data_IF_094003391226
#
_entry.id   IF_094003391226
#
_cell.length_a   1.000
_cell.length_b   1.000
_cell.length_c   1.000
_cell.angle_alpha   90.00
_cell.angle_beta   90.00
_cell.angle_gamma   90.00
#
_symmetry.space_group_name_H-M   'P 1'
#
loop_
_entity.id
_entity.type
_entity.pdbx_description
1 polymer ?
#
# COMPACT_ATOMS: atom_id res chain seq x y z
N UNK A 1 21.62 13.93 -67.95
CA UNK A 1 22.87 14.73 -67.53
C UNK A 1 22.25 16.28 -66.66
N UNK A 2 22.86 16.68 -65.33
CA UNK A 2 22.56 17.32 -64.62
C UNK A 2 21.99 16.97 -63.59
N UNK A 3 22.29 16.04 -62.21
CA UNK A 3 22.85 16.86 -60.74
C UNK A 3 22.11 17.77 -60.42
N UNK A 4 22.48 18.08 -59.47
CA UNK A 4 22.64 17.31 -57.92
C UNK A 4 22.84 18.77 -56.95
N UNK A 5 21.93 17.95 -55.95
CA UNK A 5 22.07 18.86 -54.66
C UNK A 5 21.15 19.97 -54.19
N UNK A 6 20.45 19.93 -53.34
CA UNK A 6 20.76 20.54 -52.15
C UNK A 6 19.40 20.48 -51.61
N UNK A 7 18.53 20.17 -50.31
CA UNK A 7 19.11 20.53 -49.13
C UNK A 7 18.32 19.04 -48.29
N UNK A 8 19.06 18.47 -47.84
CA UNK A 8 19.05 18.36 -45.96
C UNK A 8 17.27 18.48 -45.33
N UNK A 9 17.30 17.78 -44.38
CA UNK A 9 16.87 17.93 -42.68
C UNK A 9 15.37 17.13 -42.57
N UNK A 10 15.35 15.79 -41.84
CA UNK A 10 14.76 15.27 -41.00
C UNK A 10 13.57 14.53 -41.45
N UNK A 11 13.00 13.73 -41.01
CA UNK A 11 13.45 12.60 -40.29
C UNK A 11 12.31 11.50 -40.27
N UNK A 12 13.45 10.31 -40.23
CA UNK A 12 12.36 9.21 -40.00
C UNK A 12 10.85 8.94 -39.17
N UNK A 13 9.98 9.06 -39.87
CA UNK A 13 8.54 8.52 -39.46
C UNK A 13 8.40 6.97 -39.37
N UNK A 14 9.61 6.30 -38.64
CA UNK A 14 9.60 4.95 -38.47
C UNK A 14 8.31 4.54 -38.01
N UNK A 15 7.33 3.70 -39.07
CA UNK A 15 6.45 3.17 -38.30
C UNK A 15 6.53 2.11 -37.51
N UNK A 16 6.37 2.76 -36.14
CA UNK A 16 6.50 1.79 -34.76
C UNK A 16 4.71 1.47 -34.42
N UNK A 17 4.87 0.28 -35.01
CA UNK A 17 3.99 -0.92 -34.41
C UNK A 17 4.23 -0.96 -33.14
N UNK A 18 3.41 -0.45 -32.84
CA UNK A 18 3.66 -0.80 -30.70
C UNK A 18 3.79 -2.23 -30.77
N UNK A 19 4.37 -3.13 -31.11
CA UNK A 19 4.11 -4.32 -30.71
C UNK A 19 3.81 -4.24 -28.87
N UNK A 20 2.42 -4.57 -28.74
CA UNK A 20 2.14 -5.93 -27.55
C UNK A 20 3.36 -6.11 -26.60
N UNK A 21 3.31 -4.86 -25.72
CA UNK A 21 3.50 -5.49 -24.09
C UNK A 21 1.94 -5.64 -23.50
N UNK A 22 1.58 -6.24 -23.74
CA UNK A 22 0.76 -6.90 -22.73
C UNK A 22 1.75 -7.63 -21.60
N UNK A 23 2.02 -7.09 -20.88
CA UNK A 23 2.37 -7.43 -19.00
C UNK A 23 1.84 -8.46 -18.84
N UNK A 24 1.45 -9.62 -19.23
CA UNK A 24 0.83 -10.93 -18.95
C UNK A 24 2.67 -11.64 -18.45
N UNK A 25 3.06 -11.00 -17.45
CA UNK A 25 4.66 -11.03 -17.10
C UNK A 25 3.39 -12.13 -15.66
N UNK A 26 3.52 -13.35 -15.99
CA UNK A 26 2.85 -14.29 -14.65
C UNK A 26 2.26 -13.83 -13.81
N UNK A 27 0.91 -13.62 -13.61
CA UNK A 27 0.54 -13.66 -11.89
C UNK A 27 0.19 -14.57 -11.98
N UNK A 28 1.58 -14.94 -11.06
CA UNK A 28 1.93 -16.56 -9.72
C UNK A 28 1.39 -16.02 -9.00
N UNK A 29 1.38 -17.29 -7.94
CA UNK A 29 0.98 -17.39 -6.69
C UNK A 29 1.81 -16.47 -5.60
N UNK A 30 2.98 -16.27 -6.36
CA UNK A 30 4.56 -15.75 -5.71
C UNK A 30 4.01 -14.24 -5.44
N UNK A 31 3.37 -13.75 -6.38
CA UNK A 31 3.43 -12.07 -6.35
C UNK A 31 2.31 -11.74 -5.49
N UNK A 32 1.42 -12.59 -5.05
CA UNK A 32 0.23 -12.36 -4.22
C UNK A 32 0.71 -11.51 -2.83
N UNK A 33 1.91 -12.14 -2.40
CA UNK A 33 1.96 -11.53 -1.13
C UNK A 33 2.61 -9.67 -1.06
N UNK A 34 3.52 -10.16 -2.46
CA UNK A 34 4.24 -8.92 -2.83
C UNK A 34 3.56 -7.10 -2.82
N UNK A 35 2.29 -8.34 -3.70
CA UNK A 35 1.44 -6.48 -3.55
C UNK A 35 0.44 -6.78 -3.06
N UNK A 36 -0.04 -7.24 -1.72
CA UNK A 36 -0.72 -7.39 -0.41
C UNK A 36 0.59 -5.91 0.47
N UNK A 37 1.71 -6.59 0.02
CA UNK A 37 2.85 -5.77 0.90
C UNK A 37 3.07 -4.15 0.43
N UNK A 38 2.86 -4.25 -1.25
CA UNK A 38 2.84 -2.91 -1.75
C UNK A 38 2.04 -1.99 -0.76
N UNK A 39 0.34 -2.35 -0.87
CA UNK A 39 -0.88 -1.89 -0.58
C UNK A 39 -0.79 -1.49 0.85
N UNK A 40 -0.10 -2.58 1.52
CA UNK A 40 0.02 -2.57 2.75
C UNK A 40 1.27 -1.52 3.14
N UNK A 41 1.84 -1.22 2.82
CA UNK A 41 3.17 -0.20 2.30
C UNK A 41 2.56 1.11 2.15
N UNK A 42 2.05 1.49 1.14
CA UNK A 42 1.17 2.65 1.14
C UNK A 42 0.22 3.19 2.45
N UNK A 43 -0.72 1.96 2.63
CA UNK A 43 -1.25 2.22 3.91
C UNK A 43 -0.64 3.01 5.39
N UNK A 44 0.61 2.45 5.58
CA UNK A 44 1.49 2.53 6.55
C UNK A 44 1.95 4.17 6.19
N UNK A 45 2.68 4.46 5.01
CA UNK A 45 3.23 5.38 4.43
C UNK A 45 1.94 6.57 4.96
N UNK A 46 0.51 6.64 4.34
CA UNK A 46 -0.67 7.39 4.70
C UNK A 46 -0.57 7.62 6.25
N UNK A 47 -0.73 6.29 6.99
CA UNK A 47 -1.16 6.38 8.46
C UNK A 47 0.00 7.42 9.28
N UNK A 48 1.07 7.07 8.40
CA UNK A 48 2.11 8.09 9.04
C UNK A 48 2.05 9.46 8.97
N UNK A 49 1.96 10.13 7.89
CA UNK A 49 1.62 10.93 6.83
C UNK A 49 0.41 11.83 8.17
N UNK A 50 -0.79 11.13 8.61
CA UNK A 50 -1.64 11.83 9.11
C UNK A 50 -0.81 11.95 10.82
N UNK A 51 -0.32 11.02 11.45
CA UNK A 51 0.09 11.02 12.72
C UNK A 51 0.95 12.16 12.66
N UNK A 52 2.42 12.86 11.58
CA UNK A 52 3.11 13.98 11.81
C UNK A 52 2.50 14.93 11.80
N UNK A 53 1.25 14.94 10.97
CA UNK A 53 0.24 16.10 11.27
C UNK A 53 -0.28 16.40 12.58
N UNK A 54 -0.86 15.39 13.11
CA UNK A 54 -1.18 15.54 14.28
C UNK A 54 -0.43 16.28 15.33
N UNK A 55 0.69 15.07 15.09
CA UNK A 55 1.85 15.71 16.38
C UNK A 55 3.36 16.59 15.87
N UNK A 56 2.54 17.74 14.85
CA UNK A 56 3.46 18.89 14.34
C UNK A 56 3.35 19.36 15.22
N UNK A 57 4.39 20.50 15.77
CA UNK A 57 4.98 21.45 16.45
C UNK A 57 3.51 22.39 16.78
N UNK A 58 2.83 22.99 17.96
CA UNK A 58 1.98 23.54 17.47
C UNK A 58 0.02 22.55 17.60
N UNK A 59 0.30 21.55 17.49
CA UNK A 59 -0.54 21.02 17.33
C UNK A 59 -1.23 21.06 16.10
N UNK A 60 -3.12 20.35 15.95
CA UNK A 60 -3.99 20.11 14.54
C UNK A 60 -5.07 20.97 15.28
N UNK A 61 -5.77 22.02 14.39
CA UNK A 61 -6.87 22.40 14.95
C UNK A 61 -7.84 21.63 14.48
N UNK A 62 -9.34 21.63 15.59
CA UNK A 62 -9.95 20.11 15.74
C UNK A 62 -10.69 19.94 14.01
N UNK A 63 -11.17 21.27 13.83
CA UNK A 63 -11.51 21.54 12.24
C UNK A 63 -10.67 20.70 11.08
N UNK A 64 -9.49 21.18 11.35
CA UNK A 64 -8.11 20.54 10.15
C UNK A 64 -7.74 19.05 10.91
N UNK A 65 -8.11 18.80 11.88
CA UNK A 65 -8.07 16.99 12.52
C UNK A 65 -9.15 16.69 11.76
N UNK A 66 -10.33 17.21 11.98
CA UNK A 66 -11.75 16.13 11.19
C UNK A 66 -11.22 16.20 9.82
N UNK A 67 -10.88 17.45 8.90
CA UNK A 67 -10.78 17.42 7.67
C UNK A 67 -9.63 16.57 7.24
N UNK A 68 -8.43 16.14 7.69
CA UNK A 68 -7.32 15.26 7.72
C UNK A 68 -7.89 14.34 8.16
N UNK A 69 -8.63 13.56 8.82
CA UNK A 69 -9.21 12.42 9.34
C UNK A 69 -9.90 11.87 8.32
N UNK A 70 -10.94 12.79 7.27
CA UNK A 70 -11.88 12.27 6.20
C UNK A 70 -10.78 12.26 5.10
N UNK A 71 -10.08 12.83 4.66
CA UNK A 71 -9.24 12.64 3.38
C UNK A 71 -7.98 11.61 3.32
N UNK A 72 -7.61 11.29 4.81
CA UNK A 72 -7.09 9.81 5.07
C UNK A 72 -7.68 8.53 4.95
N UNK A 73 -9.05 8.71 6.01
CA UNK A 73 -9.70 7.78 5.86
C UNK A 73 -10.34 6.80 4.37
N UNK A 74 -10.68 8.13 3.40
CA UNK A 74 -11.19 7.82 2.08
C UNK A 74 -10.07 7.12 1.25
N UNK A 75 -8.48 7.74 1.51
CA UNK A 75 -7.49 6.98 1.12
C UNK A 75 -7.13 5.44 1.35
N UNK A 76 -7.25 5.48 2.98
CA UNK A 76 -7.10 4.17 3.51
C UNK A 76 -8.02 3.11 3.52
N UNK A 77 -9.21 3.46 3.10
CA UNK A 77 -10.55 3.00 2.21
C UNK A 77 -10.69 2.17 1.18
N UNK A 78 -9.92 3.11 0.19
CA UNK A 78 -9.59 2.73 -1.04
C UNK A 78 -8.50 1.16 -1.32
N UNK A 79 -7.28 1.23 -0.01
CA UNK A 79 -6.29 0.62 -0.10
C UNK A 79 -7.11 -0.68 0.78
N UNK A 80 -8.29 -0.29 1.30
CA UNK A 80 -8.55 -1.71 2.18
C UNK A 80 -9.59 -2.61 1.02
N UNK A 81 -10.54 -1.93 0.06
CA UNK A 81 -11.17 -2.41 -1.01
C UNK A 81 -9.86 -3.41 -2.00
N UNK A 82 -8.76 -2.69 -2.13
CA UNK A 82 -7.72 -3.07 -2.75
C UNK A 82 -6.92 -4.91 -2.20
N UNK A 83 -6.98 -4.46 -1.23
CA UNK A 83 -6.87 -5.77 0.02
C UNK A 83 -7.54 -6.43 -0.10
N UNK A 84 -8.92 -6.02 0.11
CA UNK A 84 -10.31 -7.26 0.02
C UNK A 84 -10.52 -7.79 -1.40
N UNK A 85 -10.21 -7.77 -2.46
CA UNK A 85 -10.02 -8.24 -3.71
C UNK A 85 -8.97 -8.83 -3.59
N UNK A 86 -7.86 -8.75 -2.91
CA UNK A 86 -6.50 -9.85 -3.23
C UNK A 86 -6.93 -10.96 -2.03
N UNK A 87 -7.05 -10.35 -0.97
CA UNK A 87 -7.03 -11.80 0.23
C UNK A 87 -7.91 -12.82 -0.20
N UNK A 88 -9.16 -12.99 -0.92
CA UNK A 88 -9.50 -14.77 -1.52
C UNK A 88 -8.49 -15.42 -2.25
N UNK A 89 -7.68 -14.72 -2.35
CA UNK A 89 -6.59 -15.23 -3.83
C UNK A 89 -5.46 -15.56 -2.90
N UNK A 90 -5.26 -15.02 -1.58
CA UNK A 90 -4.09 -15.57 -0.99
C UNK A 90 -4.31 -17.54 0.08
N UNK A 91 -3.21 -17.65 -0.05
CA UNK A 91 -2.93 -19.03 0.52
C UNK A 91 -4.26 -19.10 1.53
N UNK A 92 -4.97 -19.44 1.85
CA UNK A 92 -5.73 -19.91 3.13
C UNK A 92 -4.97 -21.01 4.13
N UNK A 93 -5.16 -20.19 5.35
CA UNK A 93 -4.29 -20.67 6.45
C UNK A 93 -2.85 -20.12 7.03
N UNK A 94 -2.52 -19.43 6.16
CA UNK A 94 -1.42 -18.78 6.68
C UNK A 94 -1.65 -17.60 8.18
N UNK A 95 -0.54 -17.47 8.55
CA UNK A 95 -0.54 -16.23 9.54
C UNK A 95 -0.98 -14.93 8.71
N UNK A 96 -0.53 -14.43 7.66
CA UNK A 96 -0.79 -13.66 6.95
C UNK A 96 -2.52 -13.18 6.68
N UNK A 97 -2.79 -14.05 6.17
CA UNK A 97 -4.02 -14.53 5.30
C UNK A 97 -5.10 -14.32 6.79
N UNK A 98 -5.05 -15.23 7.76
CA UNK A 98 -6.18 -15.09 8.99
C UNK A 98 -6.07 -13.55 9.42
N UNK A 99 -5.00 -13.36 9.57
CA UNK A 99 -4.92 -11.51 10.07
C UNK A 99 -5.29 -10.43 9.51
N UNK A 100 -5.43 -10.75 8.09
CA UNK A 100 -5.35 -9.75 7.13
C UNK A 100 -7.17 -9.61 6.89
N UNK A 101 -7.80 -11.15 7.29
CA UNK A 101 -9.34 -11.04 7.29
C UNK A 101 -9.93 -10.42 8.70
N UNK A 102 -8.94 -10.33 9.63
CA UNK A 102 -9.51 -10.04 10.77
C UNK A 102 -9.37 -8.58 10.55
N UNK A 103 -8.23 -8.08 10.25
CA UNK A 103 -8.25 -6.76 9.46
C UNK A 103 -9.43 -6.14 8.61
N UNK A 104 -9.64 -6.81 8.02
CA UNK A 104 -10.68 -6.28 6.86
C UNK A 104 -12.26 -6.55 7.35
N UNK A 105 -12.34 -7.24 8.35
CA UNK A 105 -13.53 -7.66 9.09
C UNK A 105 -13.64 -6.35 10.57
N UNK A 106 -12.83 -5.97 11.05
CA UNK A 106 -12.32 -4.95 11.64
C UNK A 106 -12.86 -3.26 11.34
N UNK A 107 -12.60 -3.13 10.24
CA UNK A 107 -12.27 -1.89 9.28
C UNK A 107 -12.93 -2.16 8.14
N UNK A 108 -14.77 -2.35 7.96
CA UNK A 108 -15.19 -2.73 6.86
C UNK A 108 -15.40 -1.90 6.07
N UNK A 109 -15.18 -0.73 6.21
CA UNK A 109 -15.41 0.54 5.11
C UNK A 109 -14.56 1.98 5.57
N UNK A 110 -15.20 2.94 5.17
CA UNK A 110 -14.40 4.40 5.57
C UNK A 110 -14.99 4.75 6.41
N UNK A 111 -16.50 5.10 6.97
CA UNK A 111 -16.59 5.24 7.83
C UNK A 111 -16.40 4.80 9.62
N UNK A 112 -15.63 3.58 9.47
CA UNK A 112 -15.22 2.45 10.46
C UNK A 112 -13.78 2.96 10.94
N UNK A 113 -12.95 3.40 9.40
CA UNK A 113 -11.85 3.87 9.07
C UNK A 113 -11.34 5.46 9.99
N UNK A 114 -12.55 5.93 9.60
CA UNK A 114 -12.77 7.54 9.86
C UNK A 114 -12.93 7.34 11.60
N UNK A 115 -13.62 7.12 11.89
CA UNK A 115 -14.13 6.85 13.81
C UNK A 115 -12.52 6.29 14.23
N UNK A 116 -11.67 5.69 14.10
CA UNK A 116 -10.90 5.27 13.93
C UNK A 116 -9.70 6.10 14.36
N UNK A 117 -9.20 6.59 13.43
CA UNK A 117 -8.09 8.39 13.17
C UNK A 117 -9.09 8.87 13.76
N UNK A 118 -10.28 9.61 14.59
CA UNK A 118 -10.93 10.37 15.50
C UNK A 118 -10.67 9.93 17.14
N UNK A 119 -10.43 8.89 16.84
CA UNK A 119 -10.34 8.49 18.63
C UNK A 119 -9.25 8.38 19.41
N UNK A 120 -9.13 9.23 20.20
CA UNK A 120 -8.18 9.75 20.87
C UNK A 120 -7.48 8.98 22.10
N UNK A 121 -8.58 8.29 22.60
CA UNK A 121 -8.65 6.95 23.46
C UNK A 121 -7.44 5.45 23.43
N UNK A 122 -8.06 5.30 22.15
CA UNK A 122 -7.56 4.35 21.12
C UNK A 122 -6.22 4.20 20.28
N UNK A 123 -5.69 5.56 20.44
CA UNK A 123 -4.82 6.34 19.75
C UNK A 123 -4.31 5.33 18.44
N UNK A 124 -4.91 5.37 17.43
CA UNK A 124 -4.91 4.25 16.01
C UNK A 124 -3.87 2.76 15.75
N UNK A 125 -5.00 2.39 16.87
CA UNK A 125 -5.27 0.84 16.60
C UNK A 125 -4.85 0.31 15.09
N UNK A 126 -5.48 1.08 13.99
CA UNK A 126 -5.70 0.75 12.79
C UNK A 126 -4.22 0.93 12.18
N UNK A 127 -3.60 1.55 12.94
CA UNK A 127 -1.92 1.80 12.03
C UNK A 127 -0.99 1.08 12.38
N UNK A 128 -1.18 0.31 13.72
CA UNK A 128 -0.44 -0.59 14.66
C UNK A 128 -0.61 -1.81 13.65
N UNK A 129 -2.24 -2.02 13.96
CA UNK A 129 -2.23 -3.27 12.81
C UNK A 129 -2.14 -3.26 11.14
N UNK A 130 -2.28 -1.94 10.34
CA UNK A 130 -1.25 -1.90 9.10
C UNK A 130 -0.11 -1.86 9.20
N UNK A 131 0.66 -1.60 10.17
CA UNK A 131 2.33 -1.90 10.38
C UNK A 131 2.34 -3.70 10.72
N UNK A 132 2.18 -4.23 11.77
CA UNK A 132 1.99 -5.52 11.88
C UNK A 132 1.81 -6.51 10.56
N UNK A 133 0.97 -6.24 10.14
CA UNK A 133 0.26 -7.25 8.63
C UNK A 133 1.88 -6.75 7.74
N UNK A 134 1.86 -5.51 7.41
CA UNK A 134 3.37 -5.14 5.86
C UNK A 134 4.41 -5.61 6.50
N UNK A 135 4.70 -5.73 8.18
CA UNK A 135 6.04 -6.84 9.20
C UNK A 135 5.89 -7.92 8.14
N UNK A 136 4.98 -8.61 8.38
CA UNK A 136 4.71 -10.10 8.09
C UNK A 136 4.54 -10.27 6.33
N UNK A 137 4.87 -9.32 5.82
CA UNK A 137 4.92 -9.94 4.28
C UNK A 137 5.98 -9.23 3.90
N UNK A 138 6.65 -8.46 4.54
CA UNK A 138 8.36 -8.19 3.85
C UNK A 138 9.20 -9.51 4.90
N UNK A 139 8.47 -10.18 5.58
CA UNK A 139 9.65 -11.53 6.31
C UNK A 139 9.08 -12.69 5.60
N UNK A 140 9.57 -12.85 4.24
CA UNK A 140 9.29 -13.86 3.78
C UNK A 140 10.36 -15.30 3.93
N UNK A 141 10.90 -14.96 4.60
CA UNK A 141 12.20 -16.03 5.17
C UNK A 141 12.21 -16.83 5.68
N UNK A 142 12.15 -18.26 5.05
CA UNK A 142 12.25 -19.35 5.90
C UNK A 142 13.13 -19.46 7.32
N UNK A 143 13.08 -19.09 7.91
CA UNK A 143 13.65 -19.23 9.67
C UNK A 143 14.39 -18.01 9.66
N UNK A 144 14.37 -16.75 10.06
CA UNK A 144 14.46 -15.49 10.54
C UNK A 144 14.95 -15.79 11.98
N UNK A 145 15.98 -16.09 12.74
CA UNK A 145 16.06 -16.24 14.26
C UNK A 145 16.27 -14.67 14.20
N UNK A 146 15.01 -13.81 15.49
CA UNK A 146 15.52 -12.77 15.90
C UNK A 146 16.98 -12.72 16.20
N UNK A 147 17.55 -11.42 15.87
CA UNK A 147 18.80 -11.19 15.93
C UNK A 147 19.36 -10.67 17.81
N UNK A 148 18.19 -10.43 18.37
CA UNK A 148 18.29 -10.44 19.95
C UNK A 148 18.46 -11.41 20.94
N UNK A 149 19.29 -12.12 21.38
CA UNK A 149 19.49 -12.93 22.49
C UNK A 149 18.78 -13.23 23.40
N UNK A 150 18.40 -11.64 23.90
CA UNK A 150 18.26 -11.25 25.28
C UNK A 150 16.75 -11.36 26.13
N UNK A 151 15.99 -11.90 25.59
CA UNK A 151 14.62 -12.19 26.53
C UNK A 151 14.32 -14.05 25.99
N UNK A 152 15.03 -15.29 26.13
CA UNK A 152 14.26 -16.23 27.35
C UNK A 152 14.12 -16.30 28.89
N UNK A 153 12.82 -16.46 29.01
CA UNK A 153 13.35 -17.09 30.89
C UNK A 153 13.09 -18.32 30.81
#
# INVERSE_FOLDING_TARGET
MKNALTALVLALGMAWVFASAQATASDGPRDLPERAGALLGGMKELGQQYRDLQFRRGGMPADARAAAADRTALRLAAYREDLARLAPQLESGTRFATDLGRFLQRWPDEPAIRQNLLDDSWGERIQTEITALWLQVLDTRPGWKTPFPLFRP
#
